data_IF_381644746934
#
_entry.id   IF_381644746934
#
_cell.length_a   1.000
_cell.length_b   1.000
_cell.length_c   1.000
_cell.angle_alpha   90.00
_cell.angle_beta   90.00
_cell.angle_gamma   90.00
#
_symmetry.space_group_name_H-M   'P 1'
#
loop_
_entity.id
_entity.type
_entity.pdbx_description
1 polymer ?
#
# COMPACT_ATOMS: atom_id res chain seq x y z
N UNK A 1 33.40 -1.93 -54.48
CA UNK A 1 33.08 -1.36 -52.99
C UNK A 1 31.45 -1.84 -52.57
N UNK A 2 31.85 -2.92 -51.86
CA UNK A 2 30.59 -3.36 -51.51
C UNK A 2 29.63 -2.29 -50.60
N UNK A 3 28.74 -1.86 -50.76
CA UNK A 3 27.93 -0.54 -50.34
C UNK A 3 27.10 -1.51 -48.84
N UNK A 4 27.19 -1.09 -48.00
CA UNK A 4 27.15 -2.00 -47.02
C UNK A 4 25.54 -1.06 -46.53
N UNK A 5 24.41 -1.57 -46.41
CA UNK A 5 23.22 -0.92 -46.59
C UNK A 5 22.96 -0.21 -44.96
N UNK A 6 22.56 0.93 -44.81
CA UNK A 6 22.13 1.91 -43.98
C UNK A 6 21.28 0.79 -42.73
N UNK A 7 21.86 0.92 -42.11
CA UNK A 7 21.08 -0.09 -40.57
C UNK A 7 19.45 0.40 -40.68
N UNK A 8 18.58 -0.02 -41.05
CA UNK A 8 16.87 0.97 -40.83
C UNK A 8 16.85 0.44 -39.54
N UNK A 9 16.68 1.41 -38.93
CA UNK A 9 16.53 1.47 -37.21
C UNK A 9 15.62 1.21 -36.69
N UNK A 10 15.22 0.26 -36.47
CA UNK A 10 13.60 -0.30 -35.82
C UNK A 10 12.78 0.58 -35.15
N UNK A 11 11.84 0.75 -35.04
CA UNK A 11 10.56 1.12 -34.08
C UNK A 11 10.61 0.85 -32.84
N UNK A 12 11.00 1.73 -31.52
CA UNK A 12 10.98 1.15 -30.16
C UNK A 12 9.71 0.57 -29.75
N UNK A 13 8.43 0.90 -30.59
CA UNK A 13 7.26 -0.05 -30.36
C UNK A 13 7.09 -1.41 -30.73
N UNK A 14 6.84 -0.68 -32.17
CA UNK A 14 6.13 -2.04 -33.47
C UNK A 14 6.95 -2.70 -34.18
N UNK A 15 8.48 -2.38 -34.24
CA UNK A 15 9.67 -2.91 -35.03
C UNK A 15 9.77 -3.14 -36.02
N UNK A 16 8.74 -2.04 -37.00
CA UNK A 16 8.95 -1.60 -37.87
C UNK A 16 10.11 -0.40 -38.39
N UNK A 17 10.93 -0.54 -39.92
CA UNK A 17 11.46 0.24 -40.15
C UNK A 17 11.22 2.02 -39.93
N UNK A 18 11.56 3.07 -39.48
CA UNK A 18 11.86 4.13 -39.10
C UNK A 18 12.27 4.74 -40.24
N UNK A 19 11.80 4.93 -40.61
CA UNK A 19 12.16 6.45 -41.83
C UNK A 19 12.62 7.48 -41.19
N UNK A 20 13.78 8.07 -41.90
CA UNK A 20 14.16 8.99 -41.70
C UNK A 20 13.75 10.38 -42.55
N UNK A 21 12.73 10.79 -42.20
CA UNK A 21 12.86 12.19 -43.08
C UNK A 21 13.77 13.49 -43.49
N UNK A 22 14.63 13.49 -42.12
CA UNK A 22 15.95 14.73 -42.75
C UNK A 22 17.05 14.27 -41.76
N UNK A 23 18.39 14.33 -42.53
CA UNK A 23 19.54 14.20 -42.20
C UNK A 23 19.76 14.83 -40.95
N UNK A 24 19.64 16.07 -40.87
CA UNK A 24 20.15 16.73 -39.44
C UNK A 24 18.67 16.68 -38.57
N UNK A 25 19.45 16.47 -36.72
CA UNK A 25 18.88 15.72 -36.15
C UNK A 25 19.04 14.51 -35.40
N UNK A 26 18.65 14.63 -34.29
CA UNK A 26 18.24 13.51 -33.21
C UNK A 26 17.51 11.91 -34.05
N UNK A 27 17.77 11.06 -34.69
CA UNK A 27 17.12 9.84 -35.39
C UNK A 27 15.63 9.80 -34.86
N UNK A 28 14.35 9.65 -35.15
CA UNK A 28 12.81 9.38 -34.35
C UNK A 28 13.45 8.06 -34.01
N UNK A 29 12.76 7.57 -32.18
CA UNK A 29 13.11 6.13 -31.70
C UNK A 29 11.29 5.54 -32.59
N UNK A 30 10.35 6.07 -32.89
CA UNK A 30 9.30 5.22 -33.55
C UNK A 30 8.69 5.88 -34.68
N UNK A 31 8.13 5.03 -35.13
CA UNK A 31 7.73 5.24 -36.92
C UNK A 31 6.68 6.36 -37.15
N UNK A 32 5.88 6.47 -35.95
CA UNK A 32 4.72 7.13 -35.73
C UNK A 32 4.48 7.89 -34.49
N UNK A 33 3.67 9.00 -34.32
CA UNK A 33 3.20 9.67 -33.30
C UNK A 33 2.21 8.54 -32.27
N UNK A 34 1.88 7.76 -32.80
CA UNK A 34 0.69 6.60 -32.47
C UNK A 34 1.75 5.51 -31.80
N UNK A 35 2.39 5.08 -32.49
CA UNK A 35 3.66 4.33 -32.11
C UNK A 35 4.11 4.91 -30.48
N UNK A 36 4.90 6.24 -30.83
CA UNK A 36 5.35 7.03 -29.48
C UNK A 36 4.33 6.98 -28.39
N UNK A 37 2.83 7.67 -28.90
CA UNK A 37 2.14 7.26 -27.61
C UNK A 37 2.01 5.93 -26.71
N UNK A 38 1.88 5.33 -28.16
CA UNK A 38 1.40 3.69 -27.22
C UNK A 38 2.85 3.46 -26.10
N UNK A 39 4.27 3.12 -26.95
CA UNK A 39 5.04 3.28 -26.14
C UNK A 39 5.43 3.78 -24.88
N UNK A 40 4.81 5.38 -24.75
CA UNK A 40 4.65 5.97 -23.51
C UNK A 40 4.05 5.56 -22.41
N UNK A 41 2.77 5.67 -23.03
CA UNK A 41 1.61 5.04 -22.64
C UNK A 41 1.59 3.45 -21.73
N UNK A 42 2.40 2.84 -22.83
CA UNK A 42 2.77 1.57 -22.08
C UNK A 42 4.08 1.79 -20.79
N UNK A 43 4.87 2.75 -20.82
CA UNK A 43 5.75 3.13 -19.64
C UNK A 43 5.66 3.66 -18.52
N UNK A 44 4.48 4.26 -18.60
CA UNK A 44 3.43 4.93 -17.93
C UNK A 44 2.69 3.74 -17.22
N UNK A 45 1.98 3.22 -17.97
CA UNK A 45 1.23 2.00 -17.08
C UNK A 45 2.73 0.94 -16.32
N UNK A 46 3.79 0.77 -17.20
CA UNK A 46 4.59 0.03 -16.16
C UNK A 46 5.14 0.63 -15.00
N UNK A 47 5.21 2.19 -14.78
CA UNK A 47 5.57 3.05 -14.31
C UNK A 47 4.53 2.87 -12.87
N UNK A 48 3.29 3.37 -13.31
CA UNK A 48 2.36 3.26 -12.60
C UNK A 48 2.22 1.98 -11.24
N UNK A 49 2.13 0.98 -12.22
CA UNK A 49 2.17 -0.72 -11.67
C UNK A 49 3.32 -0.48 -10.46
N UNK A 50 4.54 -0.22 -10.92
CA UNK A 50 5.94 -0.36 -9.69
C UNK A 50 5.29 0.63 -8.76
N UNK A 51 5.02 1.90 -8.58
CA UNK A 51 4.42 2.73 -8.06
C UNK A 51 3.35 1.90 -6.77
N UNK A 52 2.46 1.30 -7.44
CA UNK A 52 1.13 0.78 -6.72
C UNK A 52 1.64 -0.05 -5.85
N UNK A 53 2.41 -1.28 -6.87
CA UNK A 53 3.48 -2.29 -6.03
C UNK A 53 3.55 -1.81 -4.52
N UNK A 54 5.09 -0.35 -4.48
CA UNK A 54 6.46 -0.34 -3.96
C UNK A 54 4.93 0.37 -2.47
N UNK A 55 3.82 1.04 -2.91
CA UNK A 55 2.72 1.77 -2.18
C UNK A 55 2.65 0.54 -1.08
N UNK A 56 1.82 -0.64 -2.11
CA UNK A 56 1.44 -1.88 -1.14
C UNK A 56 2.55 -2.13 -0.27
N UNK A 57 3.88 -2.45 -0.73
CA UNK A 57 4.71 -3.34 -0.21
C UNK A 57 4.79 -2.28 1.47
N UNK A 58 5.10 -0.87 1.38
CA UNK A 58 5.30 -0.34 2.53
C UNK A 58 3.69 -0.63 3.17
N UNK A 59 2.47 -0.21 3.16
CA UNK A 59 1.43 -0.61 4.10
C UNK A 59 1.39 -1.81 4.81
N UNK A 60 1.92 -3.25 3.55
CA UNK A 60 1.69 -4.18 4.05
C UNK A 60 3.43 -4.65 5.66
N UNK A 61 3.98 -3.91 5.50
CA UNK A 61 5.07 -3.37 6.05
C UNK A 61 4.81 -2.67 7.54
N UNK A 62 3.77 -1.56 7.46
CA UNK A 62 3.50 -1.26 8.79
C UNK A 62 1.92 -1.81 9.28
N UNK A 63 1.63 -2.77 8.70
CA UNK A 63 0.89 -4.06 8.80
C UNK A 63 1.03 -4.92 9.33
N UNK A 64 2.00 -5.27 9.84
CA UNK A 64 3.18 -6.15 10.00
C UNK A 64 3.90 -6.12 11.11
N UNK A 65 4.12 -4.36 11.93
CA UNK A 65 4.85 -3.91 12.76
C UNK A 65 3.54 -3.62 13.29
N UNK A 66 2.52 -3.39 13.16
CA UNK A 66 1.43 -3.25 13.93
C UNK A 66 0.84 -4.44 14.84
N UNK A 67 0.79 -5.62 13.45
CA UNK A 67 0.73 -6.93 14.04
C UNK A 67 1.10 -7.28 15.25
N UNK A 68 2.63 -7.19 15.42
CA UNK A 68 3.98 -7.61 16.06
C UNK A 68 3.38 -6.74 17.43
N UNK A 69 2.87 -5.78 17.60
CA UNK A 69 2.45 -4.69 18.56
C UNK A 69 1.45 -5.11 19.25
N UNK A 70 0.31 -5.77 18.25
CA UNK A 70 -0.87 -6.20 18.95
C UNK A 70 -0.60 -7.68 19.61
N UNK A 71 0.38 -8.22 19.36
CA UNK A 71 0.68 -9.74 19.86
C UNK A 71 1.24 -9.62 21.19
N UNK A 72 2.47 -8.49 21.06
CA UNK A 72 2.96 -8.52 22.49
C UNK A 72 1.97 -7.50 23.26
N UNK A 73 0.87 -6.51 22.82
CA UNK A 73 0.09 -6.28 24.22
C UNK A 73 -1.07 -7.47 24.73
N UNK A 74 -1.22 -8.10 23.58
CA UNK A 74 -2.44 -9.46 24.06
C UNK A 74 -0.91 -10.11 24.93
N UNK A 75 -0.12 -10.23 24.73
CA UNK A 75 0.38 -11.46 25.57
C UNK A 75 0.55 -10.65 26.73
N UNK A 76 1.25 -9.78 27.27
CA UNK A 76 1.51 -8.74 28.72
C UNK A 76 -0.28 -8.82 29.03
N UNK A 77 -1.11 -8.37 28.03
CA UNK A 77 -2.97 -8.49 28.78
C UNK A 77 -3.37 -9.54 29.19
N UNK A 78 -2.45 -10.77 28.75
CA UNK A 78 -3.03 -12.13 28.99
C UNK A 78 -4.71 -12.42 28.38
N UNK A 79 -4.48 -12.26 27.34
CA UNK A 79 -5.65 -12.04 26.34
C UNK A 79 -5.86 -13.23 26.19
N UNK A 80 -7.35 -13.42 25.64
CA UNK A 80 -7.92 -15.19 25.35
C UNK A 80 -6.81 -16.22 23.92
N UNK A 81 -6.90 -17.23 23.95
CA UNK A 81 -6.09 -17.71 22.95
C UNK A 81 -6.38 -17.58 21.61
N UNK A 82 -7.66 -17.47 21.57
CA UNK A 82 -8.23 -17.36 19.97
C UNK A 82 -8.15 -15.81 19.37
N UNK A 83 -7.42 -15.02 20.21
CA UNK A 83 -7.11 -13.42 19.57
C UNK A 83 -5.91 -13.39 19.25
N UNK A 84 -4.93 -14.49 20.40
CA UNK A 84 -3.38 -14.11 19.58
C UNK A 84 -3.17 -15.26 18.56
N UNK A 85 -3.99 -16.19 18.39
CA UNK A 85 -4.21 -17.43 17.56
C UNK A 85 -4.58 -16.19 16.01
N UNK A 86 -5.73 -15.56 16.15
CA UNK A 86 -5.88 -14.90 14.99
C UNK A 86 -4.67 -13.40 14.76
N UNK A 87 -4.17 -12.82 15.83
CA UNK A 87 -3.49 -12.01 15.27
C UNK A 87 -2.17 -12.48 14.57
N UNK A 88 -1.92 -13.92 14.89
CA UNK A 88 -0.49 -14.33 14.50
C UNK A 88 -1.14 -14.96 13.26
N UNK A 89 -2.15 -15.68 12.80
CA UNK A 89 -2.79 -16.01 11.44
C UNK A 89 -2.73 -14.80 10.62
N UNK A 90 -3.52 -14.25 10.86
CA UNK A 90 -3.04 -12.47 10.26
C UNK A 90 -1.60 -12.13 10.37
N UNK A 91 -0.34 -11.95 11.29
CA UNK A 91 0.85 -11.93 10.57
C UNK A 91 1.63 -12.80 9.86
N UNK A 92 0.76 -14.26 9.81
CA UNK A 92 1.68 -15.03 8.99
C UNK A 92 1.38 -14.77 7.49
N UNK A 93 -0.43 -14.34 7.28
CA UNK A 93 -0.99 -14.04 5.69
C UNK A 93 -0.34 -12.59 5.22
N UNK A 94 0.35 -11.63 6.34
CA UNK A 94 0.96 -10.90 6.24
C UNK A 94 1.97 -10.52 5.42
N UNK A 95 2.88 -11.83 5.95
CA UNK A 95 3.63 -11.59 5.81
C UNK A 95 4.01 -12.61 4.43
N UNK A 96 3.34 -13.62 4.26
CA UNK A 96 2.86 -14.06 3.04
C UNK A 96 2.90 -13.47 1.47
N UNK A 97 1.99 -11.99 1.92
CA UNK A 97 1.44 -10.89 1.21
C UNK A 97 2.70 -10.31 0.86
N UNK A 98 3.60 -10.02 1.48
CA UNK A 98 4.65 -8.62 1.56
C UNK A 98 5.38 -9.49 0.54
N UNK A 99 5.85 -10.97 0.80
CA UNK A 99 7.22 -11.42 0.03
C UNK A 99 6.28 -11.73 -1.30
N UNK A 100 5.08 -12.30 -1.71
CA UNK A 100 4.65 -12.15 -2.90
C UNK A 100 4.52 -10.11 -3.89
N UNK A 101 4.19 -9.60 -3.27
CA UNK A 101 4.33 -8.34 -3.20
C UNK A 101 5.97 -7.99 -3.96
N UNK A 102 6.96 -8.22 -3.22
CA UNK A 102 8.51 -8.35 -3.27
C UNK A 102 8.56 -8.98 -4.88
N UNK A 103 8.02 -10.29 -4.98
CA UNK A 103 7.95 -11.46 -5.39
C UNK A 103 8.01 -10.71 -7.35
N UNK A 104 6.08 -10.33 -6.98
CA UNK A 104 5.59 -9.59 -8.22
C UNK A 104 6.63 -8.11 -9.27
N UNK A 105 6.28 -7.29 -8.31
CA UNK A 105 7.87 -6.26 -8.65
C UNK A 105 9.31 -6.52 -9.22
N UNK A 106 9.85 -7.82 -8.64
CA UNK A 106 10.83 -8.78 -9.34
C UNK A 106 10.55 -9.39 -10.91
N UNK A 107 9.33 -9.77 -10.89
CA UNK A 107 8.75 -10.22 -11.66
C UNK A 107 8.55 -9.56 -12.76
N UNK A 108 7.90 -8.03 -12.58
CA UNK A 108 7.47 -7.07 -13.54
C UNK A 108 8.51 -6.29 -14.15
N UNK A 109 10.53 -6.44 -13.10
CA UNK A 109 11.81 -6.40 -13.69
C UNK A 109 12.27 -7.13 -14.37
N UNK A 110 11.36 -8.54 -14.69
CA UNK A 110 11.84 -9.20 -15.18
C UNK A 110 13.06 -10.79 -14.95
N UNK A 111 13.03 -10.70 -13.82
CA UNK A 111 13.40 -11.97 -12.99
C UNK A 111 12.53 -12.92 -13.68
N UNK A 112 13.42 -14.40 -13.79
CA UNK A 112 12.69 -15.35 -14.21
C UNK A 112 12.54 -16.01 -12.58
N UNK A 113 11.31 -17.25 -12.58
CA UNK A 113 11.27 -18.20 -11.28
C UNK A 113 12.32 -18.74 -10.84
N UNK A 114 13.34 -19.12 -11.55
CA UNK A 114 14.94 -19.66 -11.11
C UNK A 114 15.57 -19.23 -10.30
N UNK A 115 15.81 -17.80 -10.76
CA UNK A 115 16.71 -16.52 -9.98
C UNK A 115 15.86 -16.14 -8.95
N UNK A 116 14.47 -16.08 -9.26
CA UNK A 116 13.87 -15.65 -7.40
C UNK A 116 13.82 -16.25 -6.36
N UNK A 117 13.45 -18.04 -6.96
CA UNK A 117 13.54 -19.07 -6.38
C UNK A 117 14.92 -19.29 -5.29
N UNK A 118 16.04 -19.01 -6.37
CA UNK A 118 17.50 -19.34 -5.80
C UNK A 118 17.34 -18.41 -5.18
N UNK A 119 17.72 -16.95 -5.47
CA UNK A 119 17.77 -15.98 -4.03
C UNK A 119 17.19 -16.66 -2.83
N UNK A 120 15.94 -17.29 -2.62
CA UNK A 120 14.79 -17.53 -1.70
C UNK A 120 15.37 -18.89 -0.74
N UNK A 121 16.44 -19.48 -1.29
CA UNK A 121 16.25 -20.17 -0.93
C UNK A 121 15.30 -21.62 -1.24
N UNK A 122 14.91 -21.78 -2.44
CA UNK A 122 13.40 -22.68 -2.87
C UNK A 122 13.66 -23.20 -3.98
N UNK A 123 12.95 -23.50 -4.56
CA UNK A 123 12.63 -24.56 -5.73
C UNK A 123 11.95 -23.87 -6.52
N UNK A 124 12.04 -23.50 -7.79
CA UNK A 124 11.27 -22.58 -8.68
C UNK A 124 9.39 -23.09 -8.65
N UNK A 125 9.18 -23.99 -8.26
CA UNK A 125 7.94 -25.09 -8.30
C UNK A 125 7.36 -24.73 -7.03
N UNK A 126 8.29 -24.39 -5.80
CA UNK A 126 7.21 -24.34 -4.65
C UNK A 126 7.60 -22.93 -4.53
N UNK A 127 8.61 -21.98 -5.30
CA UNK A 127 8.20 -20.07 -5.31
C UNK A 127 7.19 -20.14 -5.61
N UNK A 128 6.68 -21.07 -7.64
CA UNK A 128 5.51 -20.48 -8.31
C UNK A 128 3.94 -20.91 -7.44
N UNK A 129 4.56 -22.19 -6.59
CA UNK A 129 2.79 -22.53 -6.09
C UNK A 129 2.54 -21.21 -5.08
N UNK A 130 3.81 -21.01 -4.16
CA UNK A 130 3.88 -19.94 -2.63
C UNK A 130 3.26 -18.64 -3.28
N UNK A 131 3.98 -18.26 -4.42
CA UNK A 131 3.88 -16.76 -4.35
C UNK A 131 3.29 -16.31 -5.68
N UNK A 132 3.06 -17.39 -6.84
CA UNK A 132 2.45 -17.35 -7.69
C UNK A 132 1.08 -17.51 -7.64
N UNK A 133 0.27 -17.76 -8.57
CA UNK A 133 -1.13 -18.30 -9.10
C UNK A 133 -2.13 -16.98 -8.92
N UNK A 134 -3.72 -17.16 -9.14
CA UNK A 134 -4.48 -16.50 -9.17
C UNK A 134 -4.70 -16.01 -7.88
N UNK A 135 -5.17 -16.75 -6.64
CA UNK A 135 -4.93 -16.59 -5.10
C UNK A 135 -4.15 -15.74 -4.84
N UNK A 136 -3.28 -15.55 -4.78
CA UNK A 136 -1.49 -14.55 -4.46
C UNK A 136 -2.60 -12.59 -4.99
N UNK A 137 -2.77 -13.31 -6.73
CA UNK A 137 -2.79 -11.89 -7.22
C UNK A 137 -3.95 -10.87 -6.84
N UNK A 138 -4.88 -11.83 -6.47
CA UNK A 138 -6.37 -11.71 -5.88
C UNK A 138 -6.30 -11.07 -4.56
N UNK A 139 -5.40 -11.87 -3.34
CA UNK A 139 -5.13 -11.04 -2.24
C UNK A 139 -4.11 -9.69 -2.18
N UNK A 140 -3.26 -9.76 -3.51
CA UNK A 140 -2.53 -8.69 -3.54
C UNK A 140 -3.58 -7.58 -4.04
N UNK A 141 -3.95 -7.84 -4.65
CA UNK A 141 -5.33 -6.84 -5.72
C UNK A 141 -6.15 -6.59 -4.84
N UNK A 142 -7.14 -7.38 -3.64
CA UNK A 142 -7.95 -6.69 -2.65
C UNK A 142 -7.28 -6.21 -1.53
N UNK A 143 -5.57 -6.51 -1.34
CA UNK A 143 -5.32 -5.33 -0.32
C UNK A 143 -4.88 -3.93 -1.25
N UNK A 144 -4.50 -4.26 -1.99
CA UNK A 144 -4.44 -2.82 -2.81
C UNK A 144 -5.37 -1.68 -3.68
N UNK A 145 -6.50 -2.39 -3.83
CA UNK A 145 -7.72 -1.85 -3.59
C UNK A 145 -7.94 -1.04 -2.52
N UNK A 146 -7.97 -1.95 -0.96
CA UNK A 146 -8.00 -1.59 0.57
C UNK A 146 -7.09 -0.53 0.83
N UNK A 147 -5.77 -0.65 0.14
CA UNK A 147 -4.85 0.95 0.20
C UNK A 147 -4.98 2.05 -0.54
N UNK A 148 -5.44 1.23 -1.59
CA UNK A 148 -5.47 3.00 -2.74
C UNK A 148 -6.68 3.83 -2.34
N UNK A 149 -8.05 3.16 -1.30
CA UNK A 149 -8.30 3.92 -0.54
C UNK A 149 -8.66 3.83 1.16
N UNK A 150 -7.21 4.62 1.12
CA UNK A 150 -7.05 4.12 2.67
C UNK A 150 -8.52 4.92 3.36
N UNK A 151 -9.40 4.14 4.04
CA UNK A 151 -10.70 4.63 4.47
C UNK A 151 -10.38 6.03 5.43
N UNK A 152 -11.07 7.06 5.62
CA UNK A 152 -11.29 7.94 5.99
C UNK A 152 -9.82 7.89 7.34
N UNK A 153 -10.76 6.79 8.33
CA UNK A 153 -9.75 7.11 9.83
C UNK A 153 -8.81 6.49 9.47
N UNK A 154 -7.78 5.44 8.62
CA UNK A 154 -6.74 5.50 8.57
C UNK A 154 -5.97 6.41 7.92
N UNK A 155 -6.64 7.88 7.49
CA UNK A 155 -5.72 8.71 7.04
C UNK A 155 -5.65 9.73 8.24
N UNK A 156 -6.93 9.76 9.17
CA UNK A 156 -6.80 10.25 10.33
C UNK A 156 -5.40 10.14 11.13
N UNK A 157 -5.62 8.74 11.76
CA UNK A 157 -4.17 8.19 12.14
C UNK A 157 -3.43 8.03 11.46
N UNK A 158 -2.84 7.93 10.12
CA UNK A 158 -1.52 7.96 9.06
C UNK A 158 -1.06 10.02 9.77
N UNK A 159 -2.19 10.74 9.45
CA UNK A 159 -1.53 12.75 10.13
C UNK A 159 -1.51 11.92 11.34
N UNK A 160 -1.57 11.67 12.13
CA UNK A 160 -1.50 11.67 13.74
C UNK A 160 -0.27 11.14 14.21
N UNK A 161 0.07 9.86 13.38
CA UNK A 161 1.49 9.21 13.41
C UNK A 161 2.50 10.01 12.69
N UNK A 162 2.29 10.38 12.08
CA UNK A 162 3.31 11.72 11.00
C UNK A 162 3.75 12.84 11.61
N UNK A 163 2.50 13.49 12.78
CA UNK A 163 2.91 14.97 13.63
C UNK A 163 3.36 14.32 15.02
N UNK A 164 3.24 12.74 15.10
CA UNK A 164 4.09 12.63 16.46
C UNK A 164 5.14 12.16 16.40
N UNK A 165 6.01 11.63 14.90
CA UNK A 165 7.05 10.98 14.56
C UNK A 165 7.91 12.97 14.52
N UNK A 166 7.15 13.75 13.98
CA UNK A 166 7.88 14.78 13.88
C UNK A 166 8.02 15.68 15.18
N UNK A 167 7.01 15.52 16.16
CA UNK A 167 7.20 15.88 17.80
C UNK A 167 8.14 15.43 18.39
N UNK A 168 8.65 13.79 18.10
CA UNK A 168 9.29 12.97 19.06
C UNK A 168 9.07 12.72 20.18
N UNK A 169 7.51 13.27 20.61
CA UNK A 169 6.52 13.02 21.97
C UNK A 169 6.61 11.54 22.07
N UNK A 170 6.90 10.90 23.14
CA UNK A 170 6.59 9.64 23.55
C UNK A 170 4.73 9.14 23.96
N UNK A 171 4.02 7.99 23.83
CA UNK A 171 3.09 7.76 24.10
C UNK A 171 2.46 8.30 25.69
N UNK A 172 3.05 7.56 26.49
CA UNK A 172 3.18 7.86 27.62
C UNK A 172 3.38 9.04 28.44
N UNK A 173 3.54 10.06 27.55
CA UNK A 173 3.80 11.76 27.48
C UNK A 173 2.29 12.30 27.26
N UNK A 174 2.19 11.48 26.13
CA UNK A 174 0.88 12.70 25.56
C UNK A 174 -0.25 11.84 25.82
N UNK A 175 -0.94 10.40 26.65
CA UNK A 175 -1.33 10.12 27.58
C UNK A 175 -1.31 10.83 29.29
N UNK A 176 0.10 11.45 29.54
CA UNK A 176 -0.62 12.15 30.75
C UNK A 176 -0.93 13.55 30.14
N UNK A 177 -0.51 14.15 29.10
CA UNK A 177 -0.93 15.47 28.56
C UNK A 177 -2.55 16.07 28.20
N UNK A 178 -3.38 14.61 27.57
CA UNK A 178 -4.53 14.59 27.16
C UNK A 178 -5.23 13.78 28.08
N UNK A 179 -4.71 13.27 29.29
CA UNK A 179 -5.80 12.45 29.93
C UNK A 179 -6.36 11.08 29.15
N UNK A 180 -6.01 10.91 28.31
CA UNK A 180 -6.81 9.50 27.36
C UNK A 180 -5.48 8.56 28.06
N UNK A 181 -6.54 7.17 28.24
CA UNK A 181 -5.26 6.43 28.35
C UNK A 181 -4.74 5.63 27.28
N UNK A 182 -3.33 5.30 27.31
CA UNK A 182 -2.51 4.88 26.07
C UNK A 182 -2.78 4.02 25.02
N UNK A 183 -4.12 3.34 25.60
CA UNK A 183 -4.45 2.11 24.56
C UNK A 183 -5.51 3.01 23.58
N UNK A 184 -6.12 3.79 23.84
CA UNK A 184 -6.70 4.59 23.25
C UNK A 184 -6.15 5.79 22.10
N UNK A 185 -5.29 5.98 22.42
CA UNK A 185 -3.91 7.26 21.94
C UNK A 185 -3.52 6.08 20.61
N UNK A 186 -3.41 4.87 20.79
CA UNK A 186 -2.71 3.88 20.32
C UNK A 186 -3.56 3.57 19.02
N UNK A 187 -4.89 3.64 19.67
CA UNK A 187 -6.36 2.79 18.52
C UNK A 187 -5.98 4.09 17.55
N UNK A 188 -6.09 5.64 18.01
CA UNK A 188 -6.22 6.82 17.01
C UNK A 188 -5.12 6.85 16.34
N UNK A 189 -4.01 7.04 16.74
CA UNK A 189 -2.68 6.54 15.99
C UNK A 189 -2.61 5.67 14.39
N UNK A 190 -3.57 4.26 15.01
CA UNK A 190 -3.47 3.44 14.12
C UNK A 190 -4.82 3.18 13.35
N UNK A 191 -5.22 4.19 13.30
CA UNK A 191 -6.94 4.29 12.85
C UNK A 191 -7.66 3.56 12.60
N UNK A 192 -7.78 2.99 13.52
CA UNK A 192 -8.52 1.90 14.40
C UNK A 192 -9.70 1.72 14.99
N UNK A 193 -9.80 3.54 15.51
CA UNK A 193 -10.94 4.08 16.33
C UNK A 193 -10.73 5.72 15.99
N UNK A 194 -11.90 6.50 16.67
CA UNK A 194 -12.29 8.02 15.59
C UNK A 194 -12.11 8.29 17.32
N UNK A 195 -11.69 9.18 17.93
CA UNK A 195 -12.26 9.66 19.02
C UNK A 195 -13.03 10.91 18.82
N UNK A 196 -13.95 11.49 20.23
CA UNK A 196 -14.53 12.59 19.98
C UNK A 196 -13.41 13.52 19.47
N UNK A 197 -14.09 15.43 18.84
CA UNK A 197 -13.26 16.63 18.46
C UNK A 197 -12.45 17.06 19.43
N UNK A 198 -12.84 17.12 20.98
CA UNK A 198 -12.41 17.55 21.85
C UNK A 198 -10.73 17.02 21.60
N UNK A 199 -11.27 15.45 22.18
CA UNK A 199 -10.14 14.39 21.89
C UNK A 199 -9.15 14.63 21.20
N UNK A 200 -9.12 14.80 20.06
CA UNK A 200 -8.57 14.96 18.58
C UNK A 200 -8.31 15.74 18.48
N UNK A 201 -8.84 17.38 19.15
CA UNK A 201 -8.02 18.41 19.00
C UNK A 201 -6.73 18.20 20.03
N UNK A 202 -7.00 18.44 21.35
CA UNK A 202 -5.86 17.85 21.87
C UNK A 202 -4.57 17.31 21.90
N UNK A 203 -4.93 16.26 21.63
CA UNK A 203 -3.62 14.92 20.96
C UNK A 203 -3.41 15.90 19.67
N UNK A 204 -4.04 16.35 18.62
CA UNK A 204 -3.41 17.28 17.79
C UNK A 204 -2.25 18.45 18.23
N UNK A 205 -2.78 19.45 19.09
CA UNK A 205 -2.07 20.24 19.75
C UNK A 205 -0.69 19.92 20.44
N UNK A 206 -1.38 18.70 21.27
CA UNK A 206 -0.04 18.23 21.92
C UNK A 206 1.00 18.12 20.89
N UNK A 207 0.77 17.55 19.73
CA UNK A 207 2.03 16.83 18.76
C UNK A 207 2.28 17.82 18.07
N UNK A 208 2.02 19.71 18.21
CA UNK A 208 2.32 20.56 17.20
C UNK A 208 1.92 20.66 15.93
N UNK A 209 0.57 20.08 16.36
CA UNK A 209 -0.06 19.91 15.03
C UNK A 209 -1.17 20.85 14.76
N UNK A 210 -1.15 21.60 13.56
CA UNK A 210 -2.42 22.29 13.27
C UNK A 210 -3.77 21.80 13.40
N UNK A 211 -5.03 21.80 14.39
CA UNK A 211 -6.02 21.34 14.65
C UNK A 211 -6.76 21.45 13.44
N UNK A 212 -6.73 22.88 12.55
CA UNK A 212 -7.63 23.05 11.75
C UNK A 212 -7.27 22.17 10.24
N UNK A 213 -6.21 21.41 9.93
CA UNK A 213 -5.88 20.33 9.33
C UNK A 213 -6.20 18.75 9.92
N UNK A 214 -6.39 18.89 10.47
CA UNK A 214 -7.20 17.70 11.07
C UNK A 214 -8.22 17.64 11.05
N UNK A 215 -9.26 18.69 11.22
CA UNK A 215 -10.37 18.73 11.40
C UNK A 215 -10.89 17.85 10.33
N UNK A 216 -10.83 18.72 9.01
CA UNK A 216 -11.34 17.99 7.77
C UNK A 216 -11.42 16.39 7.42
N UNK A 217 -9.78 15.88 8.10
CA UNK A 217 -9.30 14.19 7.96
C UNK A 217 -10.62 13.79 9.41
N UNK A 218 -10.89 14.41 10.73
CA UNK A 218 -11.68 13.57 11.29
C UNK A 218 -12.65 13.54 10.74
N UNK A 219 -13.73 14.83 10.31
CA UNK A 219 -15.31 14.98 9.69
C UNK A 219 -15.14 13.51 8.84
N UNK A 220 -14.56 13.18 7.80
CA UNK A 220 -14.39 12.13 6.81
C UNK A 220 -14.06 10.72 7.26
N UNK A 221 -13.65 10.89 8.78
CA UNK A 221 -13.52 9.47 9.33
C UNK A 221 -14.81 9.24 10.00
N UNK A 222 -15.66 10.16 10.56
CA UNK A 222 -16.50 9.94 11.44
C UNK A 222 -17.74 9.49 10.62
N UNK A 223 -18.30 10.17 9.12
CA UNK A 223 -19.18 10.08 8.44
C UNK A 223 -19.31 8.54 8.01
N UNK A 224 -17.69 7.69 7.61
CA UNK A 224 -17.97 6.37 6.93
C UNK A 224 -18.45 5.48 8.59
N UNK A 225 -18.51 6.29 9.53
CA UNK A 225 -18.73 4.92 10.69
C UNK A 225 -20.44 4.91 10.57
N UNK A 226 -21.12 5.63 9.85
CA UNK A 226 -22.72 5.93 10.43
C UNK A 226 -23.43 5.47 9.50
N UNK A 227 -22.68 4.96 8.49
CA UNK A 227 -23.31 4.39 7.06
C UNK A 227 -23.51 2.80 6.70
N UNK A 228 -22.89 2.00 8.33
CA UNK A 228 -23.16 1.00 8.23
C UNK A 228 -24.15 0.09 8.66
N UNK A 229 -24.75 0.82 9.38
CA UNK A 229 -25.92 0.22 10.11
C UNK A 229 -27.59 0.75 10.08
N UNK A 230 -28.20 -0.31 8.74
CA UNK A 230 -29.51 0.45 8.30
C UNK A 230 -29.73 -1.14 7.74
N UNK A 231 -30.09 -2.06 7.84
CA UNK A 231 -30.55 -3.36 7.64
C UNK A 231 -30.72 -4.22 8.78
N UNK A 232 -31.65 -4.04 9.42
CA UNK A 232 -32.57 -5.28 10.04
C UNK A 232 -33.98 -4.15 11.49
N UNK A 233 -34.81 -5.45 11.21
CA UNK A 233 -36.43 -4.90 11.62
C UNK A 233 -36.92 -4.10 11.11
N UNK A 234 -38.48 -4.58 10.33
CA UNK A 234 -38.80 -5.31 10.51
C UNK A 234 -40.44 -5.49 10.60
N UNK A 235 -41.04 -6.13 9.77
CA UNK A 235 -42.29 -6.14 9.37
C UNK A 235 -43.03 -6.09 10.65
N UNK A 236 -44.53 -5.27 10.57
CA UNK A 236 -45.75 -5.73 11.27
C UNK A 236 -46.79 -5.75 10.24
N UNK A 237 -47.30 -6.54 10.05
CA UNK A 237 -48.55 -6.79 9.36
C UNK A 237 -49.74 -6.54 11.00
N UNK A 238 -50.67 -5.88 10.22
CA UNK A 238 -51.65 -6.03 10.23
C UNK A 238 -52.89 -4.74 9.61
#
# INVERSE_FOLDING_TARGET
>A
MMNVPASSRRCGFCGRPVRRRKKTGRPPEYCNKTCRRQAQGRRDREHRALKSARALRRALSCDLVDRVHRIHAAGQARAPLAEVVRLTDCLQQDSIALVAAVVDEKRAQGQTWVEIAGQAGRTSTSARARWGGGRVREMLSARAMSEAEPGSRARLGRALRLLRRRSGISLAHLARVTGLPGAVIASLLRGDAVASWPETYMLTHALGGEPKDIRSLWELAREVGADSGVGSEGGRER
#
